data_IF_417774205980
#
_entry.id   IF_417774205980
#
_cell.length_a   1.000
_cell.length_b   1.000
_cell.length_c   1.000
_cell.angle_alpha   90.00
_cell.angle_beta   90.00
_cell.angle_gamma   90.00
#
_symmetry.space_group_name_H-M   'P 1'
#
loop_
_entity.id
_entity.type
_entity.pdbx_description
1 polymer ?
#
# COMPACT_ATOMS: atom_id res chain seq x y z
N UNK A 1 -33.39 -25.53 -49.35
CA UNK A 1 -33.04 -26.07 -47.86
C UNK A 1 -33.97 -26.49 -46.79
N UNK A 2 -33.79 -27.61 -46.29
CA UNK A 2 -34.30 -27.78 -45.45
C UNK A 2 -34.45 -27.12 -43.80
N UNK A 3 -35.47 -26.62 -43.34
CA UNK A 3 -35.33 -25.78 -42.14
C UNK A 3 -34.29 -26.80 -41.12
N UNK A 4 -34.34 -27.91 -40.90
CA UNK A 4 -33.36 -28.81 -40.40
C UNK A 4 -31.85 -28.66 -40.75
N UNK A 5 -31.68 -28.92 -41.42
CA UNK A 5 -30.07 -28.23 -42.35
C UNK A 5 -29.91 -27.19 -41.92
N UNK A 6 -30.36 -26.06 -42.06
CA UNK A 6 -30.17 -24.36 -41.45
C UNK A 6 -30.02 -24.49 -40.15
N UNK A 7 -30.89 -25.48 -39.41
CA UNK A 7 -30.56 -25.39 -37.52
C UNK A 7 -29.25 -26.32 -37.64
N UNK A 8 -28.65 -26.73 -37.76
CA UNK A 8 -27.63 -27.55 -37.61
C UNK A 8 -26.36 -26.76 -38.01
N UNK A 9 -26.61 -26.11 -39.05
CA UNK A 9 -25.17 -25.37 -39.26
C UNK A 9 -25.57 -24.11 -38.32
N UNK A 10 -26.58 -23.59 -38.14
CA UNK A 10 -26.22 -22.67 -37.01
C UNK A 10 -25.53 -23.15 -35.38
N UNK A 11 -26.18 -24.07 -35.75
CA UNK A 11 -26.21 -25.08 -34.23
C UNK A 11 -23.92 -24.94 -34.37
N UNK A 12 -23.75 -25.78 -35.34
CA UNK A 12 -22.16 -25.53 -35.34
C UNK A 12 -21.63 -24.31 -35.55
N UNK A 13 -22.24 -23.35 -36.07
CA UNK A 13 -21.33 -21.53 -35.89
C UNK A 13 -21.33 -21.34 -34.60
N UNK A 14 -22.22 -21.27 -33.43
CA UNK A 14 -22.29 -21.59 -32.39
C UNK A 14 -21.28 -21.65 -31.57
N UNK A 15 -21.13 -23.14 -31.75
CA UNK A 15 -20.03 -23.80 -31.02
C UNK A 15 -18.49 -23.36 -31.12
N UNK A 16 -18.08 -22.56 -32.24
CA UNK A 16 -16.99 -21.69 -32.74
C UNK A 16 -17.00 -20.27 -31.58
N UNK A 17 -17.21 -20.24 -30.89
CA UNK A 17 -17.49 -18.81 -30.11
C UNK A 17 -17.34 -19.13 -28.30
N UNK A 18 -17.51 -20.50 -28.58
CA UNK A 18 -16.80 -20.62 -27.07
C UNK A 18 -15.34 -21.00 -26.39
N UNK A 19 -14.75 -19.87 -26.35
CA UNK A 19 -13.28 -19.35 -25.97
C UNK A 19 -13.41 -19.79 -24.43
N UNK A 20 -13.08 -21.10 -24.40
CA UNK A 20 -12.59 -21.75 -23.15
C UNK A 20 -11.66 -20.33 -22.18
N UNK A 21 -12.03 -19.92 -20.87
CA UNK A 21 -10.79 -18.79 -20.53
C UNK A 21 -10.19 -19.82 -19.73
N UNK A 22 -8.84 -19.73 -20.22
CA UNK A 22 -7.58 -20.54 -19.25
C UNK A 22 -7.52 -19.73 -18.20
N UNK A 23 -7.47 -20.64 -17.23
CA UNK A 23 -6.51 -19.58 -16.04
C UNK A 23 -5.47 -19.62 -15.77
N UNK A 24 -5.11 -17.88 -15.72
CA UNK A 24 -4.01 -17.63 -16.01
C UNK A 24 -2.48 -18.52 -15.42
N UNK A 25 -1.80 -18.69 -15.95
CA UNK A 25 -0.78 -19.11 -15.81
C UNK A 25 -0.02 -18.67 -13.90
N UNK A 26 0.16 -19.51 -12.90
CA UNK A 26 0.62 -19.28 -11.57
C UNK A 26 1.98 -20.09 -11.47
N UNK A 27 2.81 -19.01 -11.21
CA UNK A 27 4.35 -19.41 -10.79
C UNK A 27 4.34 -19.46 -9.14
N UNK A 28 4.72 -20.24 -8.26
CA UNK A 28 4.84 -20.26 -7.30
C UNK A 28 6.47 -20.11 -7.16
N UNK A 29 7.01 -18.82 -6.43
CA UNK A 29 8.12 -18.71 -5.95
C UNK A 29 8.15 -18.80 -4.23
N UNK A 30 9.21 -19.72 -4.11
CA UNK A 30 9.24 -19.88 -2.62
C UNK A 30 10.45 -19.13 -2.33
N UNK A 31 11.07 -19.40 -0.58
CA UNK A 31 11.85 -18.83 0.28
C UNK A 31 13.42 -18.92 -0.15
N UNK A 32 13.04 -19.83 -0.76
CA UNK A 32 14.28 -20.75 -0.97
C UNK A 32 15.14 -20.06 -2.39
N UNK A 33 13.96 -19.51 -2.97
CA UNK A 33 13.99 -19.26 -4.89
C UNK A 33 14.64 -17.66 -4.43
N UNK A 34 14.09 -17.09 -3.75
CA UNK A 34 14.58 -15.70 -3.38
C UNK A 34 15.64 -15.17 -2.65
N UNK A 35 15.49 -16.19 -1.46
CA UNK A 35 16.57 -16.06 -0.30
C UNK A 35 16.09 -15.25 0.63
N UNK A 36 15.35 -14.85 0.93
CA UNK A 36 14.92 -14.13 2.16
C UNK A 36 13.65 -14.76 2.92
N UNK A 37 13.36 -13.68 4.13
CA UNK A 37 12.07 -14.25 4.62
C UNK A 37 10.85 -14.53 4.27
N UNK A 38 10.60 -15.62 4.30
CA UNK A 38 8.81 -15.99 3.82
C UNK A 38 7.99 -15.28 4.32
N UNK A 39 7.84 -13.82 4.89
CA UNK A 39 6.87 -13.36 5.30
C UNK A 39 6.69 -11.91 4.30
N UNK A 40 6.54 -12.14 3.84
CA UNK A 40 6.13 -10.09 2.95
C UNK A 40 4.51 -9.53 3.63
N UNK A 41 5.05 -8.42 3.86
CA UNK A 41 3.86 -7.62 4.51
C UNK A 41 3.22 -6.54 3.51
N UNK A 42 3.75 -6.36 2.42
CA UNK A 42 2.88 -4.98 1.48
C UNK A 42 3.84 -5.52 -0.10
N UNK A 43 3.27 -5.22 -0.93
CA UNK A 43 3.73 -5.65 -2.68
C UNK A 43 3.44 -3.76 -3.61
N UNK A 44 4.54 -3.74 -3.86
CA UNK A 44 4.44 -2.45 -4.85
C UNK A 44 5.25 -2.60 -6.14
N UNK A 45 4.55 -2.13 -6.95
CA UNK A 45 5.38 -1.99 -8.60
C UNK A 45 5.78 -0.59 -9.21
N UNK A 46 6.84 -0.75 -9.87
CA UNK A 46 7.25 0.56 -10.53
C UNK A 46 7.37 0.44 -12.13
N UNK A 47 6.89 1.49 -12.61
CA UNK A 47 6.39 1.76 -14.21
C UNK A 47 7.43 0.42 -14.90
N UNK A 48 8.61 0.49 -14.55
CA UNK A 48 9.04 -0.66 -15.62
C UNK A 48 8.90 -2.20 -14.98
N UNK A 49 7.78 -2.13 -14.41
CA UNK A 49 7.55 -3.51 -13.69
C UNK A 49 8.43 -4.47 -12.88
N UNK A 50 9.38 -3.35 -11.88
CA UNK A 50 9.98 -4.40 -10.94
C UNK A 50 8.74 -4.57 -9.83
N UNK A 51 9.06 -5.76 -9.54
CA UNK A 51 7.88 -5.52 -7.82
C UNK A 51 9.14 -5.85 -6.86
N UNK A 52 8.48 -4.55 -5.72
CA UNK A 52 9.11 -4.46 -4.49
C UNK A 52 8.11 -5.22 -3.21
N UNK A 53 8.47 -5.69 -2.31
CA UNK A 53 7.94 -6.58 -1.46
C UNK A 53 8.95 -5.90 0.04
N UNK A 54 7.92 -5.70 0.47
CA UNK A 54 8.38 -5.18 2.56
C UNK A 54 8.60 -6.62 3.41
N UNK A 55 9.86 -7.15 3.20
CA UNK A 55 9.88 -8.19 3.45
C UNK A 55 10.51 -8.15 5.16
N UNK A 56 10.52 -9.28 5.84
CA UNK A 56 11.58 -9.69 7.04
C UNK A 56 12.50 -9.13 7.25
N UNK A 57 13.32 -9.93 6.38
CA UNK A 57 14.61 -9.73 6.11
C UNK A 57 15.15 -7.97 5.20
N UNK A 58 14.56 -7.52 4.95
CA UNK A 58 14.75 -6.11 4.18
C UNK A 58 14.05 -6.06 2.94
N UNK A 59 14.29 -4.72 1.88
CA UNK A 59 13.58 -4.96 0.49
C UNK A 59 13.60 -5.85 0.02
N UNK A 60 12.49 -6.73 -0.65
CA UNK A 60 12.62 -7.52 -1.48
C UNK A 60 12.50 -7.00 -3.28
N UNK A 61 13.44 -7.18 -4.17
CA UNK A 61 13.16 -6.62 -5.61
C UNK A 61 13.30 -7.59 -6.73
N UNK A 62 12.38 -8.10 -7.09
CA UNK A 62 12.04 -8.77 -8.72
C UNK A 62 11.66 -7.89 -10.10
N UNK A 63 12.80 -8.63 -10.65
CA UNK A 63 12.93 -7.46 -12.09
C UNK A 63 12.51 -8.08 -13.38
N UNK A 64 11.06 -9.54 -12.87
CA UNK A 64 11.27 -10.46 -14.08
C UNK A 64 11.66 -11.59 -14.05
N UNK A 65 13.24 -11.51 -13.59
CA UNK A 65 13.93 -12.66 -13.95
C UNK A 65 15.07 -12.91 -12.63
N UNK A 66 15.33 -11.91 -11.90
CA UNK A 66 16.33 -12.35 -11.24
C UNK A 66 15.32 -11.92 -9.31
N UNK A 67 16.22 -11.95 -8.23
CA UNK A 67 15.70 -11.55 -6.82
C UNK A 67 16.82 -10.74 -6.38
N UNK A 68 16.59 -9.67 -5.61
CA UNK A 68 17.38 -8.92 -5.23
C UNK A 68 17.17 -8.47 -3.57
N UNK A 69 17.73 -8.72 -2.63
CA UNK A 69 17.50 -8.43 -1.26
C UNK A 69 18.71 -7.20 -0.71
N UNK A 70 17.39 -5.72 -0.29
CA UNK A 70 18.52 -4.97 0.51
C UNK A 70 17.54 -4.69 1.57
N UNK A 71 19.19 -4.64 2.42
CA UNK A 71 18.80 -4.84 4.02
C UNK A 71 18.19 -3.29 4.26
N UNK A 72 17.31 -3.35 5.45
CA UNK A 72 16.98 -1.94 5.59
C UNK A 72 18.14 -1.47 6.54
N UNK A 73 17.95 -0.01 6.62
CA UNK A 73 19.24 0.73 7.28
C UNK A 73 19.12 0.52 9.14
N UNK A 74 18.79 -0.46 9.44
CA UNK A 74 18.70 -0.90 10.77
C UNK A 74 18.77 -2.30 11.09
N UNK A 75 18.84 -3.18 9.69
CA UNK A 75 18.30 -4.23 9.75
C UNK A 75 17.16 -4.87 10.19
N UNK A 76 16.38 -4.14 10.58
CA UNK A 76 15.02 -4.89 10.99
C UNK A 76 14.01 -5.15 9.58
N UNK A 77 13.07 -5.53 10.18
CA UNK A 77 11.77 -5.64 9.41
C UNK A 77 10.94 -4.69 8.48
N UNK A 78 11.13 -4.38 7.38
CA UNK A 78 10.36 -3.95 6.11
C UNK A 78 9.26 -4.16 6.47
N UNK A 79 7.92 -3.42 6.96
CA UNK A 79 6.35 -3.49 7.14
C UNK A 79 5.41 -2.77 5.85
N UNK A 80 6.17 -2.11 5.35
CA UNK A 80 5.11 -1.00 4.70
C UNK A 80 6.32 -0.70 3.29
N UNK A 81 5.70 -0.91 1.42
CA UNK A 81 6.71 -0.32 0.45
C UNK A 81 5.69 -0.13 -0.27
N UNK A 82 5.97 1.60 -1.06
CA UNK A 82 4.93 2.30 -1.83
C UNK A 82 6.28 2.69 -3.22
N UNK A 83 5.96 2.44 -4.46
CA UNK A 83 6.67 3.20 -5.33
C UNK A 83 5.80 4.46 -5.40
N UNK A 84 6.43 5.48 -5.76
CA UNK A 84 5.47 6.73 -5.96
C UNK A 84 6.56 7.59 -7.08
N UNK A 85 6.26 7.21 -8.21
CA UNK A 85 7.38 8.56 -9.50
C UNK A 85 8.73 7.34 -9.38
N UNK A 86 10.17 7.39 -9.04
CA UNK A 86 11.23 7.02 -9.29
C UNK A 86 11.94 6.33 -7.58
N UNK A 87 11.35 6.68 -6.79
CA UNK A 87 11.11 6.32 -5.41
C UNK A 87 10.71 5.52 -4.71
N UNK A 88 11.18 4.18 -3.94
CA UNK A 88 10.42 3.43 -3.40
C UNK A 88 10.06 3.75 -2.18
N UNK A 89 9.35 3.94 -1.35
CA UNK A 89 9.41 4.48 0.23
C UNK A 89 8.83 3.23 0.89
N UNK A 90 9.56 3.16 2.00
CA UNK A 90 10.07 1.90 3.27
C UNK A 90 9.81 2.21 4.45
N UNK A 91 8.94 1.72 5.05
CA UNK A 91 8.83 1.98 6.43
C UNK A 91 9.10 0.85 7.62
N UNK A 92 10.15 0.66 8.35
CA UNK A 92 10.71 -0.32 8.98
C UNK A 92 10.32 0.33 10.38
N UNK A 93 10.68 -0.54 11.60
CA UNK A 93 10.96 -0.18 13.58
C UNK A 93 11.91 0.87 13.35
N UNK A 94 11.05 2.28 13.73
CA UNK A 94 11.51 3.37 14.03
C UNK A 94 12.76 4.39 13.09
N UNK A 95 12.12 3.45 12.23
CA UNK A 95 12.69 4.53 10.73
C UNK A 95 11.91 4.45 9.00
N UNK A 96 12.17 5.46 8.57
CA UNK A 96 11.14 5.70 7.42
C UNK A 96 12.14 6.65 6.47
N UNK A 97 12.11 5.88 5.07
CA UNK A 97 12.58 6.71 3.70
C UNK A 97 12.46 6.27 2.38
N UNK A 98 13.29 6.37 1.69
CA UNK A 98 13.10 6.07 0.17
C UNK A 98 14.26 5.52 -0.54
N UNK A 99 14.48 4.61 -1.53
CA UNK A 99 15.06 3.76 -1.91
C UNK A 99 15.14 4.74 -2.96
N UNK A 100 16.29 5.15 -4.23
CA UNK A 100 16.77 5.80 -5.43
C UNK A 100 17.57 4.54 -6.60
N UNK A 101 17.41 4.21 -7.38
CA UNK A 101 18.36 3.75 -8.60
C UNK A 101 19.07 4.41 -8.52
N UNK A 102 20.83 3.82 -8.76
CA UNK A 102 21.82 4.94 -9.34
C UNK A 102 22.44 4.08 -10.77
N UNK A 103 22.62 5.17 -11.52
CA UNK A 103 23.22 4.38 -12.94
C UNK A 103 23.97 3.05 -13.01
N UNK A 104 24.36 2.53 -11.84
CA UNK A 104 24.77 1.26 -11.75
C UNK A 104 23.74 0.05 -11.28
N UNK A 105 22.96 0.36 -11.63
CA UNK A 105 21.26 -0.75 -11.06
C UNK A 105 20.94 -0.67 -9.47
N UNK A 106 22.29 -0.33 -8.50
CA UNK A 106 21.69 -0.53 -7.26
C UNK A 106 20.90 0.30 -6.72
N UNK A 107 20.06 -0.16 -5.62
CA UNK A 107 19.31 0.73 -4.43
C UNK A 107 20.35 1.78 -3.74
N UNK A 108 19.87 2.84 -3.59
CA UNK A 108 20.34 3.58 -2.33
C UNK A 108 19.60 4.01 -1.68
N UNK A 109 19.69 4.07 -0.11
CA UNK A 109 18.16 4.56 0.40
C UNK A 109 18.90 5.81 1.47
N UNK A 110 18.03 6.51 1.64
CA UNK A 110 17.79 8.07 2.37
C UNK A 110 16.63 8.32 3.16
N UNK A 111 17.16 7.89 4.12
CA UNK A 111 17.06 8.11 5.44
C UNK A 111 15.54 9.76 5.54
N UNK A 112 14.38 9.40 5.81
CA UNK A 112 13.67 10.88 6.48
C UNK A 112 13.21 10.77 7.62
N UNK A 113 13.23 9.73 8.51
CA UNK A 113 13.35 9.56 9.43
C UNK A 113 14.15 10.27 10.44
N UNK A 114 15.43 10.29 10.22
CA UNK A 114 16.47 11.19 10.59
C UNK A 114 16.37 12.79 10.82
N UNK A 115 15.39 13.35 10.16
CA UNK A 115 15.33 14.62 10.01
C UNK A 115 14.30 15.14 11.05
N UNK A 116 13.61 14.22 11.78
CA UNK A 116 12.30 13.83 12.72
C UNK A 116 12.85 13.13 13.82
N UNK A 117 13.79 12.44 14.09
CA UNK A 117 14.06 11.64 14.66
C UNK A 117 13.64 12.00 15.99
N UNK A 118 13.96 13.33 17.00
CA UNK A 118 13.76 13.53 18.15
C UNK A 118 12.21 13.71 18.41
N UNK A 119 11.44 13.61 17.06
CA UNK A 119 9.84 13.21 17.33
C UNK A 119 9.37 12.13 17.02
N UNK A 120 10.17 10.81 16.48
CA UNK A 120 9.80 9.55 16.94
C UNK A 120 9.72 9.10 17.81
N UNK A 121 8.49 8.25 18.49
CA UNK A 121 8.45 7.79 19.97
C UNK A 121 9.28 6.03 19.90
N UNK A 122 9.55 6.03 20.97
CA UNK A 122 10.17 4.50 20.80
C UNK A 122 9.31 3.51 20.78
N UNK A 123 10.27 2.15 19.80
CA UNK A 123 9.23 0.85 19.62
C UNK A 123 7.90 1.51 18.30
N UNK A 124 8.00 3.04 17.61
CA UNK A 124 7.66 3.03 16.32
C UNK A 124 7.55 1.54 15.64
N UNK A 125 6.53 1.67 14.04
CA UNK A 125 6.77 0.98 13.31
C UNK A 125 5.90 1.37 12.48
N UNK A 126 6.20 1.06 10.92
CA UNK A 126 5.11 2.20 10.20
C UNK A 126 4.89 1.35 9.03
N UNK A 127 3.37 1.41 9.32
CA UNK A 127 2.80 -0.15 8.77
C UNK A 127 2.19 0.14 7.58
N UNK A 128 1.96 1.64 6.99
CA UNK A 128 1.42 2.00 5.98
C UNK A 128 1.53 3.29 4.88
N UNK A 129 1.90 2.98 3.70
CA UNK A 129 2.34 4.26 3.01
C UNK A 129 1.20 5.06 2.13
N UNK A 130 0.87 5.89 1.88
CA UNK A 130 -0.30 6.35 1.38
C UNK A 130 0.41 8.06 0.39
N UNK A 131 0.20 7.54 -0.64
CA UNK A 131 0.64 9.19 -1.79
C UNK A 131 -0.77 9.53 -1.96
N UNK A 132 -0.51 10.69 -2.13
CA UNK A 132 -2.09 12.26 -2.17
C UNK A 132 -1.05 13.15 -2.61
N UNK A 133 -1.28 13.67 -3.98
CA UNK A 133 -0.83 14.64 -4.21
C UNK A 133 0.72 14.64 -4.09
N UNK A 134 1.18 15.91 -3.19
CA UNK A 134 2.57 16.22 -3.28
C UNK A 134 3.08 15.58 -1.79
N UNK A 135 2.25 14.63 -1.13
CA UNK A 135 2.48 14.12 0.17
C UNK A 135 2.91 12.51 -0.06
N UNK A 136 3.24 12.06 1.10
CA UNK A 136 4.11 10.58 1.11
C UNK A 136 3.49 10.53 2.49
N UNK A 137 2.33 9.90 2.97
CA UNK A 137 1.59 9.67 4.55
C UNK A 137 2.20 8.35 4.63
N UNK A 138 3.43 8.67 6.02
CA UNK A 138 3.58 7.08 7.12
C UNK A 138 2.63 7.14 8.00
N UNK A 139 2.00 6.05 8.31
CA UNK A 139 1.34 5.58 9.57
C UNK A 139 1.91 4.69 9.79
N UNK A 140 2.15 4.97 11.36
CA UNK A 140 2.41 4.32 12.34
C UNK A 140 0.86 4.01 13.31
N UNK A 141 1.24 2.88 14.26
CA UNK A 141 0.38 2.81 15.49
C UNK A 141 -0.25 3.80 16.12
N UNK A 142 0.48 4.66 16.39
CA UNK A 142 0.33 5.98 17.15
C UNK A 142 0.07 7.54 16.69
N UNK A 143 0.82 7.96 15.22
CA UNK A 143 0.50 8.75 14.41
C UNK A 143 0.82 8.69 13.03
N UNK A 144 1.05 9.74 12.62
CA UNK A 144 0.71 9.51 10.80
C UNK A 144 1.82 11.19 10.13
N UNK A 145 2.96 10.48 9.99
CA UNK A 145 3.81 11.51 9.38
C UNK A 145 3.30 12.05 7.78
N UNK A 146 3.65 13.04 7.62
CA UNK A 146 2.86 13.51 6.06
C UNK A 146 4.48 14.45 5.82
N UNK A 147 5.40 13.80 4.92
CA UNK A 147 6.19 14.23 4.20
C UNK A 147 5.36 14.84 3.18
N UNK A 148 5.93 16.21 2.86
CA UNK A 148 5.96 17.03 1.75
C UNK A 148 7.06 16.99 1.27
N UNK A 149 6.67 16.54 -0.76
CA UNK A 149 8.21 16.04 -1.40
C UNK A 149 8.23 17.48 -2.05
N UNK A 150 7.58 18.36 -2.17
CA UNK A 150 8.33 20.04 -2.64
C UNK A 150 8.88 20.92 -1.38
N UNK A 151 8.09 20.87 -0.73
CA UNK A 151 8.30 21.87 0.38
C UNK A 151 9.88 21.22 1.13
N UNK A 152 10.29 19.77 1.31
CA UNK A 152 10.86 18.96 1.92
C UNK A 152 10.88 19.27 3.50
N UNK A 153 9.68 19.40 4.18
CA UNK A 153 9.07 19.31 5.33
C UNK A 153 8.02 18.41 5.77
N UNK A 154 7.98 18.12 7.46
CA UNK A 154 6.66 17.24 7.85
C UNK A 154 6.02 18.28 8.70
N UNK A 155 4.49 17.50 8.37
CA UNK A 155 3.49 17.97 9.43
C UNK A 155 3.10 16.23 9.63
N UNK A 156 3.06 15.93 11.62
CA UNK A 156 2.38 15.36 12.34
C UNK A 156 1.45 15.52 12.58
N UNK A 157 0.82 14.33 12.78
CA UNK A 157 -0.44 13.98 13.13
C UNK A 157 -0.87 13.34 14.62
N UNK A 158 -1.09 13.85 15.25
CA UNK A 158 -0.79 12.90 16.49
C UNK A 158 -2.18 12.59 17.08
N UNK A 159 -3.14 11.58 16.76
CA UNK A 159 -4.28 11.49 17.43
C UNK A 159 -4.25 10.98 18.85
N UNK A 160 -5.57 11.72 19.47
CA UNK A 160 -5.57 11.16 20.84
C UNK A 160 -5.84 9.49 21.27
N UNK A 161 -6.18 9.25 20.26
CA UNK A 161 -6.32 7.61 20.40
C UNK A 161 -5.36 7.19 19.20
N UNK A 162 -4.96 5.61 19.61
CA UNK A 162 -3.94 4.87 18.42
C UNK A 162 -4.96 4.92 17.21
N UNK A 163 -3.86 5.05 16.03
CA UNK A 163 -4.19 4.64 14.64
C UNK A 163 -4.12 3.15 14.40
N UNK A 164 -6.10 2.98 13.78
CA UNK A 164 -6.25 1.55 13.22
C UNK A 164 -5.60 1.14 11.75
N UNK A 165 -6.24 2.29 11.10
CA UNK A 165 -5.55 2.21 9.36
C UNK A 165 -5.55 3.77 9.35
N UNK A 166 -4.89 3.95 7.88
CA UNK A 166 -5.24 5.25 7.14
C UNK A 166 -5.90 4.62 5.36
N UNK A 167 -6.52 5.38 5.16
CA UNK A 167 -7.38 5.03 3.84
C UNK A 167 -6.87 6.64 2.91
N UNK A 168 -6.70 6.33 1.52
CA UNK A 168 -7.04 7.21 0.01
C UNK A 168 -8.03 7.55 -0.31
N UNK A 169 -9.00 8.17 -0.76
CA UNK A 169 -9.97 8.56 -1.52
C UNK A 169 -9.25 9.62 -2.93
N UNK A 170 -10.50 9.12 -3.93
CA UNK A 170 -9.97 10.44 -5.17
C UNK A 170 -9.54 11.94 -3.97
N UNK A 171 -10.52 12.39 -3.24
CA UNK A 171 -10.46 13.64 -2.80
C UNK A 171 -9.42 14.08 -1.28
N UNK A 172 -9.20 13.34 -0.71
CA UNK A 172 -8.25 13.48 0.79
C UNK A 172 -7.71 11.81 1.29
N UNK A 173 -7.29 12.05 2.31
CA UNK A 173 -6.42 11.12 3.14
C UNK A 173 -7.68 10.68 4.32
N UNK A 174 -8.21 9.59 4.90
CA UNK A 174 -8.75 9.20 6.29
C UNK A 174 -8.25 8.63 7.02
N UNK A 175 -8.13 7.98 8.32
CA UNK A 175 -7.82 6.98 9.25
C UNK A 175 -9.02 7.06 10.28
N UNK A 176 -8.81 5.76 10.52
CA UNK A 176 -9.84 5.24 11.78
C UNK A 176 -8.87 5.25 13.47
N UNK A 177 -9.07 5.47 14.30
CA UNK A 177 -8.62 5.49 15.50
C UNK A 177 -9.13 4.14 16.17
N UNK A 178 -8.49 3.84 17.03
CA UNK A 178 -8.73 3.10 17.97
C UNK A 178 -9.89 2.68 19.09
N UNK A 179 -10.95 4.06 18.66
CA UNK A 179 -12.04 3.85 19.48
C UNK A 179 -12.91 4.10 18.50
N UNK A 180 -12.42 3.84 17.51
CA UNK A 180 -12.76 3.70 16.05
C UNK A 180 -13.71 4.80 15.38
N UNK A 181 -13.46 6.23 15.61
CA UNK A 181 -13.65 7.03 15.31
C UNK A 181 -12.65 7.09 14.07
N UNK A 182 -14.04 8.21 12.58
CA UNK A 182 -12.91 8.33 11.76
C UNK A 182 -12.99 9.62 11.58
N UNK A 183 -11.65 10.19 11.29
CA UNK A 183 -11.34 11.25 10.60
C UNK A 183 -10.28 11.39 9.30
N UNK A 184 -10.44 12.41 8.79
CA UNK A 184 -9.64 13.62 7.73
C UNK A 184 -8.94 13.59 7.65
N UNK A 185 -7.45 14.15 7.44
CA UNK A 185 -6.89 14.84 6.94
C UNK A 185 -7.04 15.93 5.85
N UNK A 186 -7.02 17.27 6.98
CA UNK A 186 -7.45 17.99 5.84
C UNK A 186 -6.06 19.66 6.26
N UNK A 187 -5.19 19.69 5.44
CA UNK A 187 -4.13 20.56 5.55
C UNK A 187 -3.23 20.09 6.17
N UNK A 188 -3.15 18.99 6.76
CA UNK A 188 -2.38 17.96 7.68
C UNK A 188 -2.36 18.52 9.66
N UNK A 189 -3.74 18.85 9.41
CA UNK A 189 -4.47 18.46 10.48
C UNK A 189 -5.70 17.35 10.85
N UNK A 190 -6.10 16.98 11.48
CA UNK A 190 -7.53 16.56 12.07
C UNK A 190 -8.36 16.55 12.28
N UNK A 191 -9.22 16.44 11.43
CA UNK A 191 -10.54 17.01 11.20
C UNK A 191 -11.47 15.91 11.54
N UNK A 192 -12.52 15.78 12.81
CA UNK A 192 -13.35 14.56 13.17
C UNK A 192 -14.57 14.23 11.75
N UNK A 193 -15.13 13.38 11.62
CA UNK A 193 -16.07 13.19 10.16
C UNK A 193 -16.81 12.43 10.84
N UNK A 194 -16.70 11.32 11.56
CA UNK A 194 -17.72 10.36 12.49
C UNK A 194 -17.15 9.55 13.91
N UNK A 195 -18.31 9.97 14.82
CA UNK A 195 -18.17 8.98 15.67
C UNK A 195 -19.28 7.98 16.06
N UNK A 196 -19.81 8.22 15.01
CA UNK A 196 -21.30 7.13 14.96
C UNK A 196 -21.13 5.97 15.77
N UNK A 197 -21.88 5.32 16.22
CA UNK A 197 -22.06 4.41 16.90
C UNK A 197 -22.50 3.35 16.09
N UNK A 198 -22.79 3.43 14.99
CA UNK A 198 -22.41 2.54 13.39
C UNK A 198 -21.16 1.70 13.65
N UNK A 199 -20.37 2.71 13.47
CA UNK A 199 -18.56 2.73 13.56
C UNK A 199 -17.90 1.95 14.58
N UNK A 200 -18.77 1.61 16.09
CA UNK A 200 -18.10 1.29 16.86
C UNK A 200 -18.27 0.02 17.00
N UNK A 201 -16.55 -0.52 17.55
CA UNK A 201 -16.46 -2.46 16.89
C UNK A 201 -15.81 -2.41 15.88
N UNK A 202 -16.55 -1.53 14.90
CA UNK A 202 -16.09 -2.38 13.19
C UNK A 202 -15.45 -1.30 12.77
N UNK A 203 -14.60 -2.08 12.56
CA UNK A 203 -13.16 -1.82 11.31
C UNK A 203 -13.38 -1.37 10.02
N UNK A 204 -12.90 -0.04 9.73
CA UNK A 204 -12.97 -0.12 8.35
C UNK A 204 -11.98 -0.56 7.21
N UNK A 205 -11.94 -1.38 6.28
CA UNK A 205 -11.42 -1.97 5.45
C UNK A 205 -11.30 -1.11 4.22
N UNK A 206 -11.91 -0.13 4.19
CA UNK A 206 -11.92 0.86 3.11
C UNK A 206 -12.86 1.86 2.87
N UNK A 207 -12.36 2.95 2.30
CA UNK A 207 -13.35 4.10 2.22
C UNK A 207 -13.24 4.68 0.67
N UNK A 208 -14.65 4.78 -0.25
CA UNK A 208 -14.53 5.36 -1.50
C UNK A 208 -15.34 6.38 -1.02
N UNK A 209 -14.63 7.81 -2.12
CA UNK A 209 -15.65 8.80 -2.27
C UNK A 209 -16.75 8.39 -3.18
N UNK A 210 -17.84 9.24 -3.38
CA UNK A 210 -18.93 8.89 -4.05
C UNK A 210 -19.55 10.47 -4.24
N UNK A 211 -20.93 10.37 -5.06
CA UNK A 211 -21.04 11.64 -5.32
C UNK A 211 -21.56 12.83 -4.28
N UNK A 212 -22.04 12.32 -3.53
CA UNK A 212 -22.71 12.56 -2.10
C UNK A 212 -22.22 12.19 -1.09
N UNK A 213 -20.95 11.77 -1.20
CA UNK A 213 -19.87 11.42 0.41
C UNK A 213 -19.38 10.23 0.24
N UNK A 214 -18.90 9.08 1.37
CA UNK A 214 -18.39 8.45 1.33
C UNK A 214 -18.87 7.30 1.63
N UNK A 215 -18.86 6.12 0.82
CA UNK A 215 -18.97 4.48 0.99
C UNK A 215 -18.36 3.93 1.82
N UNK A 216 -18.24 3.71 3.07
CA UNK A 216 -17.75 3.34 4.10
C UNK A 216 -17.92 1.53 3.87
N UNK A 217 -16.66 0.68 3.63
CA UNK A 217 -16.75 -0.64 3.73
C UNK A 217 -15.88 -1.26 5.00
N UNK A 218 -16.71 -1.86 6.10
CA UNK A 218 -16.61 -2.60 7.47
C UNK A 218 -16.42 -4.04 7.47
N UNK A 219 -15.48 -4.12 8.69
CA UNK A 219 -15.40 -5.75 8.56
C UNK A 219 -16.70 -6.71 8.47
N UNK A 220 -17.30 -6.23 9.08
CA UNK A 220 -18.77 -6.65 9.75
C UNK A 220 -20.09 -6.65 9.42
N UNK A 221 -20.33 -5.27 7.84
CA UNK A 221 -20.95 -4.65 7.60
C UNK A 221 -20.89 -4.27 6.07
#
# INVERSE_FOLDING_TARGET
MNLRNSFFIYTLFLSFFCFSQELPPIIKYNSSLYSAGNQNWMISQDSKHFVYFANNEGLLEFNGSTWSLYKSPNETIIRSVKVIGNRIYTGCYMEFGFWTRKNNGHLNYTSLSNKIKSKVLDDEQFWNIISYDQWVVFQSLNRIYIYDTKANTFKIVMPKNGVLKSFKTSNSIYYQTTDYSLFEIENGSSKLISNNSVLKGNKIVNIFSIDEGLLIHTQFN
#
